data_IF_162614371084
#
_entry.id   IF_162614371084
#
_cell.length_a   1.000
_cell.length_b   1.000
_cell.length_c   1.000
_cell.angle_alpha   90.00
_cell.angle_beta   90.00
_cell.angle_gamma   90.00
#
_symmetry.space_group_name_H-M   'P 1'
#
loop_
_entity.id
_entity.type
_entity.pdbx_description
1 polymer ?
#
# COMPACT_ATOMS: atom_id res chain seq x y z
N UNK A 1 12.91 15.45 -12.22
CA UNK A 1 11.56 15.76 -11.50
C UNK A 1 11.63 14.98 -10.03
N UNK A 2 11.08 15.44 -9.26
CA UNK A 2 10.96 14.81 -8.04
C UNK A 2 10.06 13.73 -8.29
N UNK A 3 10.37 12.72 -7.13
CA UNK A 3 9.59 11.49 -7.11
C UNK A 3 8.58 11.57 -6.10
N UNK A 4 8.45 12.53 -5.11
CA UNK A 4 7.61 13.13 -4.41
C UNK A 4 6.15 12.30 -4.47
N UNK A 5 5.49 12.91 -5.46
CA UNK A 5 4.24 12.56 -5.51
C UNK A 5 3.81 10.98 -5.66
N UNK A 6 4.97 10.08 -5.90
CA UNK A 6 4.90 8.86 -5.70
C UNK A 6 5.20 8.46 -4.22
N UNK A 7 5.76 8.63 -3.72
CA UNK A 7 5.99 8.76 -2.29
C UNK A 7 4.88 9.15 -1.29
N UNK A 8 4.37 10.68 -1.50
CA UNK A 8 3.40 11.10 -0.35
C UNK A 8 1.85 10.14 -0.75
N UNK A 9 1.42 9.42 -1.90
CA UNK A 9 0.64 8.65 -2.21
C UNK A 9 0.62 7.54 -1.92
N UNK A 10 1.67 6.71 -1.59
CA UNK A 10 2.45 5.67 -1.01
C UNK A 10 2.22 5.57 0.21
N UNK A 11 2.90 6.68 0.85
CA UNK A 11 2.89 7.05 2.40
C UNK A 11 1.11 7.03 2.67
N UNK A 12 0.82 8.30 2.51
CA UNK A 12 -0.63 8.09 2.53
C UNK A 12 -1.63 6.69 2.65
N UNK A 13 -1.66 6.37 1.61
CA UNK A 13 -2.02 5.01 0.82
C UNK A 13 -2.01 3.85 1.70
N UNK A 14 -0.45 3.86 2.13
CA UNK A 14 -0.19 2.80 3.26
C UNK A 14 -0.27 3.16 4.69
N UNK A 15 -0.75 4.55 5.44
CA UNK A 15 -1.41 5.01 6.20
C UNK A 15 -2.86 4.86 6.60
N UNK A 16 -3.32 4.80 5.58
CA UNK A 16 -4.63 4.75 5.21
C UNK A 16 -4.81 3.30 5.54
N UNK A 17 -4.48 2.07 5.02
CA UNK A 17 -4.13 1.16 4.70
C UNK A 17 -3.70 0.55 5.98
N UNK A 18 -3.03 1.10 7.03
CA UNK A 18 -2.69 0.45 8.61
C UNK A 18 -4.24 0.77 9.33
N UNK A 19 -4.66 1.90 9.21
CA UNK A 19 -5.61 2.53 9.72
C UNK A 19 -7.17 1.16 9.63
N UNK A 20 -7.36 1.07 8.25
CA UNK A 20 -8.11 -0.58 8.18
C UNK A 20 -7.90 -1.22 8.68
N UNK A 21 -6.52 -2.07 8.89
CA UNK A 21 -5.63 -2.95 9.35
C UNK A 21 -6.56 -3.04 10.69
N UNK A 22 -6.03 -1.98 11.52
CA UNK A 22 -6.66 -1.84 12.71
C UNK A 22 -7.40 -1.63 13.04
N UNK A 23 -8.33 -1.24 11.98
CA UNK A 23 -9.92 -2.11 12.23
C UNK A 23 -10.89 -3.01 12.04
N UNK A 24 -9.94 -3.58 10.82
CA UNK A 24 -10.35 -5.19 10.56
C UNK A 24 -9.95 -5.62 11.42
N UNK A 25 -8.73 -5.62 12.28
CA UNK A 25 -8.18 -6.27 13.76
C UNK A 25 -9.09 -6.55 14.78
N UNK A 26 -9.71 -5.08 15.26
CA UNK A 26 -10.90 -5.07 15.66
C UNK A 26 -12.20 -5.86 15.61
N UNK A 27 -12.65 -5.52 14.36
CA UNK A 27 -13.62 -6.26 14.38
C UNK A 27 -13.67 -7.84 13.78
N UNK A 28 -12.54 -7.99 13.79
CA UNK A 28 -12.01 -9.71 13.96
C UNK A 28 -12.02 -10.24 15.12
N UNK A 29 -11.39 -8.70 16.51
CA UNK A 29 -11.25 -9.73 17.36
C UNK A 29 -12.77 -9.82 18.57
N UNK A 30 -13.55 -8.68 18.17
CA UNK A 30 -14.94 -9.32 18.35
C UNK A 30 -15.80 -10.43 18.04
N UNK A 31 -15.46 -10.39 16.91
CA UNK A 31 -16.16 -11.64 16.08
C UNK A 31 -15.35 -13.44 16.72
N UNK A 32 -14.27 -13.19 16.92
CA UNK A 32 -13.59 -14.10 17.66
C UNK A 32 -13.78 -14.14 18.96
N UNK A 33 -14.40 -13.32 19.49
CA UNK A 33 -14.61 -13.70 21.09
C UNK A 33 -16.58 -13.61 21.13
N UNK A 34 -17.25 -13.37 20.19
CA UNK A 34 -18.67 -13.57 20.04
C UNK A 34 -19.11 -14.79 19.29
N UNK A 35 -17.85 -15.06 18.43
CA UNK A 35 -18.86 -16.10 18.01
C UNK A 35 -17.46 -17.46 17.53
N UNK A 36 -16.48 -17.07 18.01
CA UNK A 36 -15.07 -18.05 17.56
C UNK A 36 -14.84 -18.32 16.24
N UNK A 37 -14.73 -17.24 15.63
CA UNK A 37 -14.14 -16.94 14.30
C UNK A 37 -12.74 -16.33 13.52
N UNK A 38 -11.92 -16.85 13.69
CA UNK A 38 -10.74 -16.45 13.44
C UNK A 38 -10.05 -15.76 12.13
N UNK A 39 -10.77 -16.04 11.18
CA UNK A 39 -10.45 -15.39 9.91
C UNK A 39 -10.97 -14.10 9.52
N UNK A 40 -11.21 -13.28 9.88
CA UNK A 40 -11.39 -12.06 10.10
C UNK A 40 -9.93 -11.36 11.05
N UNK A 41 -9.76 -11.94 11.88
CA UNK A 41 -8.14 -11.16 13.08
C UNK A 41 -7.08 -12.03 11.54
N UNK A 42 -7.18 -13.07 11.28
CA UNK A 42 -5.70 -13.21 10.24
C UNK A 42 -5.68 -12.51 9.08
N UNK A 43 -6.88 -12.02 8.33
CA UNK A 43 -7.04 -11.04 7.18
C UNK A 43 -6.30 -9.73 8.14
N UNK A 44 -6.83 -9.23 8.74
CA UNK A 44 -6.65 -8.09 9.05
C UNK A 44 -5.08 -8.00 9.67
N UNK A 45 -4.23 -8.96 10.24
CA UNK A 45 -3.34 -9.13 10.32
C UNK A 45 -2.35 -8.84 9.44
N UNK A 46 -2.27 -9.73 8.15
CA UNK A 46 -1.91 -9.60 6.81
C UNK A 46 -1.85 -8.29 5.93
N UNK A 47 -3.10 -7.71 6.37
CA UNK A 47 -2.96 -6.64 5.84
C UNK A 47 -2.32 -5.42 6.35
N UNK A 48 -1.91 -5.48 7.68
CA UNK A 48 -0.96 -4.47 8.37
C UNK A 48 0.43 -5.16 8.04
N UNK A 49 0.81 -5.95 7.43
CA UNK A 49 2.33 -6.29 7.25
C UNK A 49 2.27 -5.60 6.03
N UNK A 50 1.36 -5.86 4.70
CA UNK A 50 1.49 -5.38 3.63
C UNK A 50 1.18 -3.72 3.76
N UNK A 51 0.98 -3.28 4.38
CA UNK A 51 0.81 -1.83 4.79
C UNK A 51 1.93 -1.30 5.26
N UNK A 52 2.91 -2.06 6.04
CA UNK A 52 4.23 -1.74 6.33
C UNK A 52 4.83 -1.96 5.10
N UNK A 53 5.27 -2.66 4.39
CA UNK A 53 5.59 -2.98 3.56
C UNK A 53 5.66 -1.75 2.26
N UNK A 54 4.24 -1.45 2.49
CA UNK A 54 3.34 -0.27 0.94
C UNK A 54 4.21 0.76 1.76
N UNK A 55 4.63 1.42 2.69
CA UNK A 55 4.80 2.61 3.47
C UNK A 55 6.74 2.43 2.69
N UNK A 56 7.63 1.17 2.93
CA UNK A 56 9.03 0.88 2.23
C UNK A 56 8.79 1.26 1.20
N UNK A 57 8.17 0.85 0.03
CA UNK A 57 7.87 0.59 -1.46
C UNK A 57 8.14 2.22 -1.50
N UNK A 58 6.79 3.23 -0.80
CA UNK A 58 7.02 4.61 -0.69
C UNK A 58 8.03 5.17 -0.75
N UNK A 59 9.06 4.36 0.39
CA UNK A 59 10.71 5.17 0.46
C UNK A 59 11.50 5.06 -1.05
N UNK A 60 11.19 3.24 -0.79
CA UNK A 60 12.48 3.27 -1.53
C UNK A 60 12.42 3.80 -3.64
N UNK A 61 10.80 4.17 -3.98
CA UNK A 61 10.54 4.63 -5.12
C UNK A 61 11.47 6.30 -5.50
N UNK A 62 11.91 6.55 -4.82
CA UNK A 62 13.11 7.74 -4.64
C UNK A 62 14.07 7.04 -5.26
N UNK A 63 14.75 5.99 -4.91
CA UNK A 63 15.88 5.90 -4.91
C UNK A 63 15.71 4.86 -6.21
N UNK A 64 15.00 3.87 -6.54
CA UNK A 64 14.39 2.68 -7.35
C UNK A 64 12.96 2.62 -7.51
N UNK A 65 12.40 3.56 -8.22
CA UNK A 65 10.99 3.76 -8.97
C UNK A 65 10.50 2.60 -9.11
N UNK A 66 11.17 1.57 -10.27
CA UNK A 66 10.60 0.62 -10.71
C UNK A 66 10.16 -0.43 -9.34
N UNK A 67 11.05 -0.70 -8.62
CA UNK A 67 11.24 -1.65 -7.46
C UNK A 67 9.87 -1.08 -6.64
N UNK A 68 9.74 0.19 -6.15
CA UNK A 68 9.47 0.26 -4.91
C UNK A 68 7.50 0.79 -5.75
N UNK A 69 7.29 0.82 -6.97
CA UNK A 69 6.34 0.87 -7.60
C UNK A 69 5.54 -0.49 -7.56
N UNK A 70 6.29 -1.44 -7.79
CA UNK A 70 6.10 -2.89 -7.65
C UNK A 70 5.82 -3.16 -6.56
N UNK A 71 6.68 -2.95 -5.69
CA UNK A 71 6.02 -3.12 -4.09
C UNK A 71 4.51 -2.25 -3.58
N UNK A 72 4.38 -0.89 -4.09
CA UNK A 72 3.26 -0.32 -3.83
C UNK A 72 2.08 -1.29 -4.39
N UNK A 73 2.20 -1.44 -5.78
CA UNK A 73 1.23 -2.03 -6.56
C UNK A 73 0.67 -3.47 -5.80
N UNK A 74 1.64 -4.28 -5.61
CA UNK A 74 1.81 -5.48 -4.82
C UNK A 74 0.93 -5.65 -3.63
N UNK A 75 1.21 -4.41 -2.67
CA UNK A 75 0.75 -4.32 -1.17
C UNK A 75 -0.67 -3.81 -1.01
N UNK A 76 -0.71 -3.13 -2.75
CA UNK A 76 -2.19 -1.98 -2.80
C UNK A 76 -3.28 -3.41 -3.06
N UNK A 77 -2.84 -4.54 -4.04
CA UNK A 77 -3.70 -5.31 -4.28
C UNK A 77 -4.05 -5.93 -3.25
N UNK A 78 -3.13 -6.84 -2.74
CA UNK A 78 -2.73 -7.49 -1.34
C UNK A 78 -4.15 -7.04 -0.10
N UNK A 79 -3.64 -5.70 0.00
CA UNK A 79 -4.37 -4.75 1.39
C UNK A 79 -5.97 -5.14 0.59
N UNK A 80 -6.11 -4.65 -0.54
CA UNK A 80 -7.76 -5.11 -1.13
C UNK A 80 -7.97 -6.10 -0.64
N UNK A 81 -7.84 -7.14 -1.29
CA UNK A 81 -7.99 -8.60 -1.18
C UNK A 81 -8.36 -8.73 0.45
N UNK A 82 -7.10 -8.52 1.04
CA UNK A 82 -6.93 -8.85 2.60
C UNK A 82 -8.21 -8.52 3.00
N UNK A 83 -8.58 -6.89 3.40
CA UNK A 83 -9.52 -5.92 3.76
C UNK A 83 -10.82 -5.56 3.45
N UNK A 84 -10.66 -6.02 2.05
CA UNK A 84 -11.98 -5.93 1.41
C UNK A 84 -12.36 -4.20 0.76
N UNK A 85 -13.54 -4.12 1.41
CA UNK A 85 -14.32 -2.53 1.47
C UNK A 85 -13.43 -1.36 1.98
N UNK A 86 -12.90 -2.16 3.40
CA UNK A 86 -11.82 -0.94 4.04
C UNK A 86 -10.72 -1.04 3.17
N UNK A 87 -9.95 -1.80 2.48
CA UNK A 87 -8.92 -1.86 1.72
C UNK A 87 -8.75 -1.15 0.15
N UNK A 88 -10.28 -0.80 0.13
CA UNK A 88 -10.55 0.11 -1.48
C UNK A 88 -9.61 1.48 -1.49
N UNK A 89 -9.89 2.30 -0.19
CA UNK A 89 -9.15 3.68 -0.07
C UNK A 89 -8.06 3.23 -0.36
N UNK A 90 -6.79 2.92 0.21
CA UNK A 90 -5.59 2.19 0.53
C UNK A 90 -5.21 2.22 -0.87
N UNK A 91 -5.75 1.32 -1.78
CA UNK A 91 -5.71 0.55 -2.76
C UNK A 91 -5.64 1.79 -4.08
N UNK A 92 -6.49 2.71 -3.72
CA UNK A 92 -7.06 3.72 -5.08
C UNK A 92 -5.80 4.75 -4.57
N UNK A 93 -5.10 4.54 -3.87
CA UNK A 93 -4.13 5.53 -3.76
C UNK A 93 -2.79 4.74 -3.86
N UNK A 94 -2.61 3.61 -3.79
CA UNK A 94 -1.23 2.82 -3.58
C UNK A 94 -1.32 2.64 -5.21
N UNK A 95 -2.10 1.57 -5.71
CA UNK A 95 -2.18 1.28 -6.98
C UNK A 95 -1.74 2.25 -8.22
N UNK A 96 -2.64 4.23 -8.36
CA UNK A 96 -1.78 4.74 -8.48
C UNK A 96 -0.74 5.02 -8.84
N UNK A 97 0.13 5.19 -7.46
CA UNK A 97 1.57 5.36 -7.12
C UNK A 97 2.58 4.43 -7.44
N UNK A 98 2.31 2.97 -7.20
CA UNK A 98 2.87 2.24 -8.22
C UNK A 98 3.20 2.23 -9.49
N UNK A 99 1.90 2.52 -10.41
CA UNK A 99 1.54 2.62 -11.80
C UNK A 99 2.96 3.69 -12.56
N UNK A 100 2.75 4.74 -11.58
CA UNK A 100 3.49 6.28 -11.45
C UNK A 100 4.82 5.64 -11.48
N UNK A 101 5.45 4.77 -10.24
CA UNK A 101 6.62 4.26 -10.16
C UNK A 101 7.12 3.85 -11.26
N UNK A 102 6.28 2.29 -11.70
CA UNK A 102 6.66 1.53 -13.05
C UNK A 102 6.59 2.30 -14.32
N UNK A 103 5.89 3.35 -14.47
CA UNK A 103 5.45 3.49 -16.18
C UNK A 103 6.58 4.66 -16.17
N UNK A 104 6.35 6.14 -15.20
CA UNK A 104 7.25 7.02 -15.64
C UNK A 104 8.61 6.81 -16.11
N UNK A 105 8.70 7.21 -17.13
CA UNK A 105 10.25 6.56 -17.95
C UNK A 105 11.56 8.15 -17.48
N UNK A 106 12.62 7.84 -16.69
CA UNK A 106 13.45 8.29 -16.56
C UNK A 106 13.39 9.82 -17.93
N UNK A 107 13.44 11.04 -17.18
CA UNK A 107 13.87 12.25 -18.33
C UNK A 107 15.42 12.01 -18.37
N UNK A 108 15.69 11.83 -19.38
CA UNK A 108 17.11 11.66 -19.88
C UNK A 108 17.13 13.21 -20.01
N UNK A 109 18.14 13.57 -18.97
CA UNK A 109 18.72 15.18 -19.02
C UNK A 109 18.93 14.87 -20.25
N UNK A 110 18.55 15.75 -21.09
CA UNK A 110 19.49 16.33 -22.65
C UNK A 110 20.17 16.99 -22.00
N UNK A 111 21.23 16.27 -22.29
CA UNK A 111 23.09 17.07 -22.39
C UNK A 111 22.79 18.40 -23.23
N UNK A 112 22.73 19.65 -23.18
CA UNK A 112 22.84 20.52 -23.46
C UNK A 112 24.41 20.50 -24.41
N UNK A 113 24.39 20.44 -25.85
CA UNK A 113 25.44 20.29 -26.83
C UNK A 113 25.97 22.04 -26.60
#
# INVERSE_FOLDING_TARGET
MSRTTEMVLGILGGLIGFGGAFFALFVGSLDEALNGSSELSGLGSSAFLFSATAIIGAIIVKFKAKLGGWIMLISGVAILVSISLFGVVPALLLIPAGLMGIIRKPKTEKMAA
#
